data_IF_237288255328
#
_entry.id   IF_237288255328
#
_cell.length_a   1.000
_cell.length_b   1.000
_cell.length_c   1.000
_cell.angle_alpha   90.00
_cell.angle_beta   90.00
_cell.angle_gamma   90.00
#
_symmetry.space_group_name_H-M   'P 1'
#
loop_
_entity.id
_entity.type
_entity.pdbx_description
1 polymer ?
#
# COMPACT_ATOMS: atom_id res chain seq x y z
N UNK A 1 -29.53 -31.03 -4.13
CA UNK A 1 -28.54 -30.93 -3.25
C UNK A 1 -27.38 -30.45 -4.82
N UNK A 2 -27.51 -28.98 -4.69
CA UNK A 2 -26.72 -28.02 -5.71
C UNK A 2 -25.38 -28.48 -5.34
N UNK A 3 -24.42 -29.56 -6.67
CA UNK A 3 -23.38 -29.33 -6.73
C UNK A 3 -22.64 -27.83 -6.55
N UNK A 4 -21.43 -27.62 -6.11
CA UNK A 4 -20.87 -26.19 -6.17
C UNK A 4 -20.09 -26.17 -7.60
N UNK A 5 -20.47 -25.26 -7.88
CA UNK A 5 -20.01 -24.81 -9.43
C UNK A 5 -18.98 -24.04 -9.63
N UNK A 6 -18.51 -24.05 -7.79
CA UNK A 6 -16.76 -23.97 -7.72
C UNK A 6 -15.72 -24.72 -8.47
N UNK A 7 -14.79 -23.96 -9.82
CA UNK A 7 -13.76 -25.31 -10.33
C UNK A 7 -12.74 -25.50 -8.84
N UNK A 8 -12.56 -26.69 -9.14
CA UNK A 8 -11.97 -27.55 -8.43
C UNK A 8 -10.72 -26.47 -8.08
N UNK A 9 -10.52 -26.47 -6.85
CA UNK A 9 -9.28 -25.87 -6.02
C UNK A 9 -9.06 -24.19 -6.10
N UNK A 10 -9.93 -23.52 -6.27
CA UNK A 10 -10.90 -22.26 -6.09
C UNK A 10 -11.21 -22.07 -4.84
N UNK A 11 -10.65 -21.36 -3.67
CA UNK A 11 -10.99 -21.07 -2.12
C UNK A 11 -12.46 -20.38 -2.10
N UNK A 12 -13.16 -20.96 -1.39
CA UNK A 12 -14.95 -20.62 -1.07
C UNK A 12 -14.91 -19.20 -0.42
N UNK A 13 -14.64 -18.22 -1.17
CA UNK A 13 -14.33 -17.07 -1.04
C UNK A 13 -15.96 -16.17 -0.55
N UNK A 14 -15.99 -15.55 0.54
CA UNK A 14 -17.53 -15.35 0.91
C UNK A 14 -17.95 -14.19 0.35
N UNK A 15 -18.84 -13.93 -0.22
CA UNK A 15 -19.58 -12.53 -0.55
C UNK A 15 -19.36 -11.01 -0.05
N UNK A 16 -19.18 -10.21 -0.17
CA UNK A 16 -18.93 -8.93 -0.11
C UNK A 16 -20.25 -8.14 0.58
N UNK A 17 -21.51 -8.74 0.26
CA UNK A 17 -22.71 -8.35 0.98
C UNK A 17 -22.84 -9.10 2.47
N UNK A 18 -22.56 -10.45 2.64
CA UNK A 18 -22.77 -11.21 3.66
C UNK A 18 -21.35 -10.52 4.78
N UNK A 19 -19.97 -10.39 4.35
CA UNK A 19 -19.42 -9.91 4.72
C UNK A 19 -19.56 -8.52 5.47
N UNK A 20 -20.35 -7.91 4.52
CA UNK A 20 -20.61 -6.27 5.21
C UNK A 20 -21.47 -6.51 5.96
N UNK A 21 -22.85 -7.16 6.44
CA UNK A 21 -23.64 -7.61 6.84
C UNK A 21 -23.00 -8.30 8.50
N UNK A 22 -21.97 -9.27 8.22
CA UNK A 22 -21.01 -9.63 9.33
C UNK A 22 -20.11 -7.90 10.33
N UNK A 23 -19.63 -7.27 9.64
CA UNK A 23 -19.07 -5.90 10.08
C UNK A 23 -19.60 -5.42 10.84
N UNK A 24 -21.07 -5.25 10.27
CA UNK A 24 -21.85 -4.11 10.86
C UNK A 24 -23.11 -5.14 11.60
N UNK A 25 -23.31 -6.34 12.11
CA UNK A 25 -24.08 -6.97 12.89
C UNK A 25 -23.56 -6.68 14.19
N UNK A 26 -24.27 -6.72 15.36
CA UNK A 26 -24.54 -5.97 16.95
C UNK A 26 -23.28 -6.77 17.22
N UNK A 27 -21.67 -6.46 18.25
CA UNK A 27 -20.42 -7.42 18.25
C UNK A 27 -19.55 -7.80 16.94
N UNK A 28 -20.13 -7.29 16.21
CA UNK A 28 -18.87 -7.75 14.80
C UNK A 28 -18.23 -6.56 14.55
N UNK A 29 -16.84 -7.08 14.12
CA UNK A 29 -15.55 -6.16 14.10
C UNK A 29 -15.57 -4.72 14.15
N UNK A 30 -16.37 -3.94 13.73
CA UNK A 30 -16.45 -2.81 14.02
C UNK A 30 -16.85 -2.46 15.05
N UNK A 31 -17.65 -2.98 15.76
CA UNK A 31 -18.20 -2.90 17.51
C UNK A 31 -17.00 -2.53 18.51
N UNK A 32 -16.70 -3.89 18.18
CA UNK A 32 -14.92 -4.56 18.85
C UNK A 32 -14.17 -3.56 18.73
N UNK A 33 -13.68 -2.69 17.45
CA UNK A 33 -12.54 -1.99 17.52
C UNK A 33 -12.96 -0.68 18.64
N UNK A 34 -13.90 -0.36 19.17
CA UNK A 34 -14.54 0.86 19.61
C UNK A 34 -14.38 0.21 21.57
N UNK A 35 -14.34 -1.20 21.49
CA UNK A 35 -14.84 -1.22 23.11
C UNK A 35 -14.09 -2.40 23.81
N UNK A 36 -12.81 -2.71 23.46
CA UNK A 36 -12.25 -3.77 23.81
C UNK A 36 -10.89 -3.98 23.92
N UNK A 37 -9.87 -3.65 24.87
CA UNK A 37 -8.30 -4.78 24.69
C UNK A 37 -8.63 -5.48 25.26
N UNK A 38 -8.45 -6.76 25.22
CA UNK A 38 -8.43 -8.31 25.63
C UNK A 38 -7.21 -8.41 25.59
N UNK A 39 -6.39 -8.53 27.02
CA UNK A 39 -5.27 -8.98 27.04
C UNK A 39 -4.52 -10.29 25.95
N UNK A 40 -3.73 -10.10 25.02
CA UNK A 40 -3.30 -11.12 24.58
C UNK A 40 -3.93 -11.32 23.23
N UNK A 41 -4.50 -10.77 22.82
CA UNK A 41 -5.31 -10.41 21.37
C UNK A 41 -4.26 -9.45 20.66
N UNK A 42 -3.86 -9.68 19.36
CA UNK A 42 -3.05 -8.98 18.37
C UNK A 42 -4.18 -7.15 17.97
N UNK A 43 -3.42 -6.93 18.68
CA UNK A 43 -4.12 -5.55 17.91
C UNK A 43 -3.56 -4.48 17.44
N UNK A 44 -4.29 -3.81 16.32
CA UNK A 44 -3.57 -2.47 15.67
C UNK A 44 -3.10 -1.49 16.53
N UNK A 45 -1.69 -1.04 15.84
CA UNK A 45 -1.01 -0.03 16.57
C UNK A 45 -2.00 1.62 16.93
N UNK A 46 -1.34 2.06 17.58
CA UNK A 46 -2.56 3.46 17.50
C UNK A 46 -1.69 4.43 16.30
N UNK A 47 -0.26 4.20 15.76
CA UNK A 47 0.34 4.47 14.51
C UNK A 47 -0.16 4.23 13.45
N UNK A 48 -0.75 3.35 13.56
CA UNK A 48 -1.50 2.35 11.68
C UNK A 48 -2.53 2.83 12.24
N UNK A 49 -3.16 2.37 13.04
CA UNK A 49 -4.73 3.14 13.10
C UNK A 49 -4.92 4.78 13.29
N UNK A 50 -4.22 5.33 13.32
CA UNK A 50 -3.98 6.95 13.34
C UNK A 50 -3.65 7.22 11.32
N UNK A 51 -3.27 6.68 11.09
CA UNK A 51 -2.52 6.51 9.61
C UNK A 51 -4.32 6.59 8.78
N UNK A 52 -4.83 5.11 8.85
CA UNK A 52 -5.85 4.81 8.30
C UNK A 52 -7.04 5.61 8.22
N UNK A 53 -7.36 5.78 9.71
CA UNK A 53 -8.07 7.04 9.90
C UNK A 53 -7.81 8.76 8.98
N UNK A 54 -6.64 8.86 9.23
CA UNK A 54 -6.54 9.92 8.21
C UNK A 54 -6.79 10.09 6.40
N UNK A 55 -6.87 8.49 6.08
CA UNK A 55 -7.63 8.32 5.06
C UNK A 55 -9.13 8.48 4.96
N UNK A 56 -9.54 7.85 5.70
CA UNK A 56 -10.93 7.56 5.73
C UNK A 56 -12.10 8.98 5.72
N UNK A 57 -10.98 10.00 6.14
CA UNK A 57 -11.71 11.64 6.49
C UNK A 57 -11.93 11.83 5.31
N UNK A 58 -10.84 11.45 4.30
CA UNK A 58 -11.08 12.16 2.59
C UNK A 58 -12.02 12.20 1.73
N UNK A 59 -12.81 11.41 2.44
CA UNK A 59 -14.19 11.22 1.92
C UNK A 59 -14.15 9.85 1.13
N UNK A 60 -13.05 8.91 0.53
CA UNK A 60 -13.02 8.14 0.14
C UNK A 60 -12.75 7.20 0.75
N UNK A 61 -13.19 5.60 0.35
CA UNK A 61 -12.99 4.64 0.69
C UNK A 61 -11.47 4.39 0.90
N UNK A 62 -10.54 3.98 1.70
CA UNK A 62 -8.93 3.67 2.28
C UNK A 62 -8.72 2.70 0.63
N UNK A 63 -7.75 3.45 -0.26
CA UNK A 63 -7.39 3.19 -1.21
C UNK A 63 -6.43 1.36 -0.86
N UNK A 64 -6.12 0.52 -1.65
CA UNK A 64 -5.10 -0.73 -0.91
C UNK A 64 -4.21 0.03 -0.88
N UNK A 65 -3.74 0.78 -1.29
CA UNK A 65 -2.14 0.78 -1.72
C UNK A 65 -1.89 1.76 -0.40
N UNK A 66 -2.42 2.75 -0.04
CA UNK A 66 -2.23 3.70 1.48
C UNK A 66 -2.59 2.60 2.50
N UNK A 67 -3.58 1.77 2.82
CA UNK A 67 -3.42 0.67 3.76
C UNK A 67 -1.81 -0.25 3.53
N UNK A 68 -1.28 -0.83 2.68
CA UNK A 68 -0.37 -1.70 2.10
C UNK A 68 0.98 -0.91 2.45
N UNK A 69 0.98 0.53 2.06
CA UNK A 69 1.92 1.46 2.60
C UNK A 69 2.09 1.80 3.79
N UNK A 70 0.81 2.44 4.46
CA UNK A 70 0.81 2.56 6.11
C UNK A 70 1.18 1.08 6.78
N UNK A 71 1.02 -0.24 6.47
CA UNK A 71 1.07 -1.46 7.12
C UNK A 71 2.57 -1.81 6.81
N UNK A 72 3.59 -1.27 5.73
CA UNK A 72 5.06 -1.54 5.91
C UNK A 72 5.98 -0.60 6.74
N UNK A 73 5.15 1.10 6.57
CA UNK A 73 6.01 1.77 6.79
C UNK A 73 5.66 1.30 8.72
N UNK A 74 4.70 0.97 8.75
CA UNK A 74 4.60 0.58 10.74
C UNK A 74 4.97 -0.80 10.69
N UNK A 75 5.95 -1.71 10.29
CA UNK A 75 6.23 -2.90 10.06
C UNK A 75 5.42 -3.66 10.99
N UNK A 76 3.72 -3.59 10.53
CA UNK A 76 2.35 -4.25 11.41
C UNK A 76 2.56 -5.40 10.25
N UNK A 77 1.87 -6.19 11.02
CA UNK A 77 1.26 -7.57 10.58
C UNK A 77 -0.44 -7.26 10.51
N UNK A 78 -1.38 -7.72 9.46
CA UNK A 78 -2.62 -7.12 9.23
C UNK A 78 -2.95 -7.81 7.88
N UNK A 79 -4.30 -8.22 8.37
CA UNK A 79 -5.28 -8.91 7.44
C UNK A 79 -6.18 -7.65 6.67
N UNK A 80 -6.15 -7.69 5.85
CA UNK A 80 -6.79 -6.41 4.45
C UNK A 80 -7.83 -7.39 3.93
N UNK A 81 -9.22 -7.33 3.85
CA UNK A 81 -9.87 -7.79 3.70
C UNK A 81 -10.69 -6.25 2.16
N UNK A 82 -10.49 -7.45 1.11
CA UNK A 82 -10.63 -6.42 -0.54
C UNK A 82 -11.83 -6.68 -0.77
N UNK A 83 -12.60 -6.14 -1.30
CA UNK A 83 -13.21 -6.57 -2.11
C UNK A 83 -13.00 -6.57 -3.74
N UNK A 84 -13.18 -7.68 -3.90
CA UNK A 84 -12.91 -8.56 -5.48
C UNK A 84 -14.64 -8.92 -6.62
N UNK A 85 -14.74 -8.00 -7.30
CA UNK A 85 -16.10 -7.97 -7.49
C UNK A 85 -16.86 -8.31 -6.25
N UNK A 86 -17.64 -9.28 -6.48
CA UNK A 86 -18.57 -9.59 -5.61
C UNK A 86 -18.46 -10.49 -4.57
N UNK A 87 -16.98 -10.77 -4.05
CA UNK A 87 -16.36 -11.58 -3.04
C UNK A 87 -15.65 -10.81 -2.51
N UNK A 88 -15.10 -11.57 -1.25
CA UNK A 88 -14.06 -10.76 0.13
C UNK A 88 -12.52 -11.77 -0.23
N UNK A 89 -11.60 -10.94 -0.40
CA UNK A 89 -10.44 -11.74 -0.60
C UNK A 89 -9.37 -11.10 0.37
N UNK A 90 -9.17 -12.09 2.16
CA UNK A 90 -8.01 -11.71 2.61
C UNK A 90 -6.79 -11.90 2.06
N UNK A 91 -6.35 -10.44 2.25
CA UNK A 91 -4.83 -10.51 1.73
C UNK A 91 -4.21 -10.44 3.43
N UNK A 92 -3.28 -11.21 3.62
CA UNK A 92 -2.68 -11.20 4.94
C UNK A 92 -1.38 -10.24 4.63
N UNK A 93 -0.99 -9.37 5.45
CA UNK A 93 0.23 -8.77 4.94
C UNK A 93 1.22 -8.91 5.91
N UNK A 94 2.65 -9.83 5.71
CA UNK A 94 3.72 -9.37 6.05
C UNK A 94 4.62 -8.89 6.14
N UNK A 95 4.72 -7.39 6.84
CA UNK A 95 5.12 -6.33 6.40
C UNK A 95 7.23 -6.63 6.36
N UNK A 96 7.25 -7.10 7.66
CA UNK A 96 8.85 -7.42 7.90
C UNK A 96 9.39 -8.13 7.14
N UNK A 97 8.97 -9.22 7.23
CA UNK A 97 8.88 -10.79 6.16
C UNK A 97 9.05 -10.28 4.44
N UNK A 98 8.38 -9.51 4.07
CA UNK A 98 8.22 -8.95 2.79
C UNK A 98 7.34 -10.07 2.21
N UNK A 99 6.31 -10.05 2.81
CA UNK A 99 5.64 -11.18 2.32
C UNK A 99 3.92 -10.80 2.06
N UNK A 100 3.30 -11.65 1.60
CA UNK A 100 1.57 -11.71 1.60
C UNK A 100 0.90 -13.03 1.58
N UNK A 101 0.09 -13.51 2.41
CA UNK A 101 -0.65 -14.07 1.98
C UNK A 101 -1.86 -14.14 1.38
N UNK A 102 -2.61 -15.02 0.12
CA UNK A 102 -3.77 -14.28 -0.79
C UNK A 102 -4.27 -15.89 -1.39
N UNK A 103 -5.50 -16.77 -0.48
CA UNK A 103 -5.69 -17.48 -1.24
C UNK A 103 -6.30 -17.63 -2.35
N UNK A 104 -6.30 -16.50 -3.19
CA UNK A 104 -6.16 -16.14 -4.62
C UNK A 104 -4.87 -15.88 -5.56
N UNK A 105 -4.83 -16.72 -6.38
CA UNK A 105 -3.47 -15.87 -7.08
C UNK A 105 -3.46 -14.59 -7.44
N UNK A 106 -2.04 -14.21 -7.28
CA UNK A 106 -1.89 -12.68 -7.31
C UNK A 106 -2.10 -12.28 -8.38
N UNK A 107 -1.70 -12.64 -9.82
CA UNK A 107 -1.84 -12.68 -11.19
C UNK A 107 -3.43 -12.13 -11.32
N UNK A 108 -4.16 -13.41 -10.58
CA UNK A 108 -5.72 -13.35 -10.80
C UNK A 108 -6.04 -11.79 -10.02
N UNK A 109 -5.80 -11.67 -8.65
CA UNK A 109 -5.99 -10.39 -7.77
C UNK A 109 -5.47 -9.24 -8.06
N UNK A 110 -4.62 -8.94 -9.56
CA UNK A 110 -4.02 -7.81 -10.14
C UNK A 110 -4.51 -7.77 -11.55
N UNK A 111 -5.26 -9.11 -12.38
CA UNK A 111 -6.55 -8.78 -13.63
C UNK A 111 -7.39 -8.48 -13.05
N UNK A 112 -8.15 -8.75 -12.06
CA UNK A 112 -9.31 -7.40 -11.51
C UNK A 112 -9.14 -6.08 -11.66
N UNK A 113 -8.81 -5.40 -12.48
CA UNK A 113 -8.35 -4.13 -12.49
C UNK A 113 -8.23 -3.36 -11.05
N UNK A 114 -6.33 -3.18 -10.89
CA UNK A 114 -6.59 -3.02 -9.63
C UNK A 114 -7.08 -1.48 -8.81
N UNK A 115 -7.63 -0.90 -9.96
CA UNK A 115 -8.32 0.29 -9.59
C UNK A 115 -9.57 0.17 -8.93
N UNK A 116 -10.22 -1.22 -9.13
CA UNK A 116 -11.67 -1.38 -8.59
C UNK A 116 -11.53 -2.64 -7.19
N UNK A 117 -10.13 -2.63 -6.95
CA UNK A 117 -10.37 -2.92 -5.42
C UNK A 117 -10.09 -2.23 -4.35
N UNK A 118 -11.22 -2.64 -3.67
CA UNK A 118 -11.69 -1.60 -2.29
C UNK A 118 -11.41 -2.52 -0.77
N UNK A 119 -10.56 -1.26 0.00
CA UNK A 119 -10.55 -2.16 1.02
C UNK A 119 -11.62 -2.22 1.89
N UNK A 120 -12.63 -2.99 2.42
CA UNK A 120 -13.75 -3.23 3.57
C UNK A 120 -13.25 -3.26 4.95
N UNK A 121 -12.52 -4.06 4.99
CA UNK A 121 -11.93 -3.78 6.80
C UNK A 121 -10.38 -4.22 6.46
N UNK A 122 -9.64 -3.49 7.88
CA UNK A 122 -8.26 -3.98 8.29
C UNK A 122 -8.87 -4.71 9.56
N UNK A 123 -7.79 -5.43 10.18
CA UNK A 123 -7.91 -6.24 11.28
C UNK A 123 -6.05 -6.92 11.42
N UNK A 124 -5.89 -6.49 12.53
CA UNK A 124 -4.95 -7.66 13.28
C UNK A 124 -4.57 -9.16 12.60
N UNK A 125 -3.39 -9.52 12.31
CA UNK A 125 -3.00 -10.32 11.11
C UNK A 125 -3.26 -12.09 12.84
N UNK A 126 -3.46 -13.08 12.22
CA UNK A 126 -3.53 -14.14 13.44
C UNK A 126 -2.56 -15.14 12.56
N UNK A 127 -3.04 -15.11 11.16
CA UNK A 127 -1.88 -15.87 10.31
C UNK A 127 -0.19 -15.62 10.68
N UNK A 128 0.48 -16.35 10.62
CA UNK A 128 2.55 -16.77 10.80
C UNK A 128 2.32 -16.59 9.29
N UNK A 129 3.93 -16.12 9.43
CA UNK A 129 4.99 -16.04 8.14
C UNK A 129 5.53 -17.16 8.15
N UNK A 130 5.97 -17.73 6.84
CA UNK A 130 6.36 -19.51 7.24
C UNK A 130 7.81 -19.17 7.75
N UNK A 131 7.81 -20.18 8.61
CA UNK A 131 8.70 -20.66 9.24
C UNK A 131 8.76 -19.89 10.85
N UNK A 132 7.66 -19.28 11.04
CA UNK A 132 6.96 -19.17 12.56
C UNK A 132 7.27 -19.98 13.52
N UNK A 133 7.44 -20.55 14.82
CA UNK A 133 7.23 -21.30 16.00
C UNK A 133 6.25 -21.67 15.97
N UNK A 134 5.48 -21.21 16.09
CA UNK A 134 3.46 -21.48 16.21
C UNK A 134 3.06 -21.82 14.34
N UNK A 135 3.10 -23.07 14.02
CA UNK A 135 3.66 -23.97 12.80
C UNK A 135 1.79 -24.01 12.39
N UNK A 136 1.06 -24.15 13.29
CA UNK A 136 -0.39 -24.08 13.35
C UNK A 136 -0.81 -23.21 12.76
N UNK A 137 -0.30 -21.86 13.15
CA UNK A 137 -0.60 -20.54 12.65
C UNK A 137 -0.22 -20.16 10.83
N UNK A 138 0.44 -21.32 10.90
CA UNK A 138 1.76 -20.80 9.05
C UNK A 138 -0.15 -21.30 8.28
N UNK A 139 -0.50 -20.58 7.10
CA UNK A 139 -1.14 -20.76 5.96
C UNK A 139 -0.47 -21.44 5.21
N UNK A 140 -1.16 -22.05 3.75
CA UNK A 140 -0.73 -23.11 2.94
C UNK A 140 0.35 -22.77 2.33
N UNK A 141 1.63 -23.12 2.24
CA UNK A 141 2.81 -22.48 1.54
C UNK A 141 2.41 -21.86 -0.13
N UNK A 142 1.78 -22.25 -0.43
CA UNK A 142 1.54 -22.27 -2.25
C UNK A 142 0.72 -20.63 -2.19
N UNK A 143 -0.15 -20.09 -0.73
CA UNK A 143 -0.50 -18.98 -0.87
C UNK A 143 0.43 -17.73 -0.61
N UNK A 144 1.57 -17.85 -0.47
CA UNK A 144 2.73 -17.15 -0.07
C UNK A 144 3.40 -16.34 -1.36
N UNK A 145 2.72 -15.23 -1.32
CA UNK A 145 3.85 -14.57 -2.37
C UNK A 145 4.80 -12.87 -1.89
N UNK A 146 5.65 -12.78 -2.59
CA UNK A 146 6.63 -11.65 -2.69
C UNK A 146 5.82 -10.43 -2.41
N UNK A 147 5.57 -9.33 -1.34
CA UNK A 147 5.03 -8.23 -1.43
C UNK A 147 5.50 -7.00 -2.36
N UNK A 148 6.50 -6.92 -2.51
CA UNK A 148 7.71 -6.23 -3.45
C UNK A 148 7.21 -5.86 -4.87
N UNK A 149 6.33 -6.68 -5.48
CA UNK A 149 6.07 -6.76 -7.07
C UNK A 149 4.68 -6.91 -6.28
N UNK A 150 3.55 -6.87 -5.49
CA UNK A 150 2.38 -6.42 -4.92
C UNK A 150 2.34 -4.96 -5.40
N UNK A 151 3.56 -4.43 -4.29
CA UNK A 151 3.42 -3.25 -4.12
C UNK A 151 3.89 -2.03 -5.32
N UNK A 152 4.45 -2.73 -5.89
CA UNK A 152 5.04 -2.02 -7.49
C UNK A 152 3.65 -2.41 -8.19
N UNK A 153 2.92 -2.89 -8.16
CA UNK A 153 2.14 -2.84 -9.43
C UNK A 153 1.22 -2.27 -8.87
N UNK A 154 0.41 -1.98 -7.70
CA UNK A 154 -0.42 -1.26 -6.91
C UNK A 154 -0.06 -0.05 -7.17
N UNK A 155 1.21 0.71 -7.23
CA UNK A 155 1.53 2.00 -7.24
C UNK A 155 1.29 2.34 -8.87
N UNK A 156 1.65 1.33 -9.92
CA UNK A 156 1.55 1.86 -11.29
C UNK A 156 -0.04 1.59 -11.48
N UNK A 157 -0.56 1.13 -11.25
CA UNK A 157 -1.81 0.44 -11.85
C UNK A 157 -2.95 0.26 -11.08
N UNK A 158 -2.94 0.85 -9.60
CA UNK A 158 -4.23 1.09 -8.70
C UNK A 158 -4.85 2.04 -8.49
N UNK A 159 -5.75 2.51 -7.70
CA UNK A 159 -7.09 3.53 -7.90
C UNK A 159 -6.01 4.79 -7.64
N UNK A 160 -4.86 4.88 -6.97
CA UNK A 160 -4.28 5.84 -6.34
C UNK A 160 -3.54 6.85 -7.52
N UNK A 161 -3.81 7.65 -8.02
CA UNK A 161 -2.87 8.55 -8.74
C UNK A 161 -2.47 9.89 -8.14
N UNK A 162 -2.52 9.82 -6.67
CA UNK A 162 -1.77 11.11 -5.98
C UNK A 162 -0.73 10.63 -5.30
N UNK A 163 0.56 11.21 -5.27
CA UNK A 163 1.63 10.71 -4.19
C UNK A 163 0.98 10.39 -2.95
N UNK A 164 1.70 9.02 -2.50
CA UNK A 164 1.30 9.09 -0.93
C UNK A 164 2.05 10.64 -0.10
N UNK A 165 1.01 10.66 1.10
CA UNK A 165 1.25 11.72 1.67
C UNK A 165 2.79 12.30 2.24
N UNK A 166 3.34 10.64 2.78
CA UNK A 166 4.81 10.77 3.57
C UNK A 166 6.01 11.52 2.46
N UNK A 167 5.73 11.61 0.82
CA UNK A 167 6.66 11.82 0.05
C UNK A 167 5.61 13.12 -0.70
N UNK A 168 4.78 13.57 -0.33
CA UNK A 168 4.26 14.67 -1.14
C UNK A 168 4.82 16.03 -0.46
N UNK A 169 4.58 17.10 -1.17
CA UNK A 169 4.64 18.59 -0.51
C UNK A 169 6.00 18.87 -1.71
N UNK A 170 6.38 20.02 -1.57
CA UNK A 170 7.57 21.02 -1.97
C UNK A 170 8.98 19.88 -1.95
N UNK A 171 9.63 18.88 -2.61
CA UNK A 171 10.47 17.96 -2.61
C UNK A 171 11.04 17.53 -3.98
N UNK A 172 12.11 17.13 -3.90
CA UNK A 172 13.33 16.83 -5.42
C UNK A 172 12.91 15.74 -4.73
N UNK A 173 13.27 14.55 -5.73
CA UNK A 173 13.41 12.98 -5.75
C UNK A 173 13.98 12.21 -6.30
N UNK A 174 15.19 11.69 -5.60
CA UNK A 174 16.28 10.78 -6.62
C UNK A 174 15.88 9.18 -6.41
N UNK A 175 16.64 8.31 -7.19
CA UNK A 175 16.42 6.84 -6.59
C UNK A 175 18.10 6.75 -5.93
N UNK A 176 17.48 6.12 -4.79
CA UNK A 176 18.66 5.73 -3.87
C UNK A 176 19.72 4.74 -4.60
N UNK A 177 21.15 4.85 -4.40
CA UNK A 177 22.15 3.66 -5.04
C UNK A 177 21.86 2.57 -4.70
N UNK A 178 22.19 1.41 -4.87
CA UNK A 178 21.63 -0.02 -5.34
C UNK A 178 20.50 -0.35 -5.14
N UNK A 179 19.31 0.23 -5.50
CA UNK A 179 18.19 -0.28 -5.43
C UNK A 179 18.20 -1.24 -6.28
N UNK A 180 17.38 -2.82 -5.47
CA UNK A 180 17.25 -3.67 -6.45
C UNK A 180 16.20 -3.33 -6.87
N UNK A 181 15.90 -3.37 -7.81
CA UNK A 181 14.40 -3.32 -9.34
C UNK A 181 14.55 -5.07 -9.93
N UNK A 182 15.14 -5.81 -9.75
CA UNK A 182 14.79 -7.34 -10.05
C UNK A 182 14.12 -7.61 -9.99
N UNK A 183 12.80 -8.37 -10.58
CA UNK A 183 11.47 -9.33 -10.44
C UNK A 183 10.33 -8.18 -10.60
N UNK A 184 10.95 -7.03 -10.61
CA UNK A 184 9.73 -6.09 -11.08
C UNK A 184 9.79 -5.86 -12.64
N UNK A 185 8.22 -5.60 -12.90
CA UNK A 185 7.93 -5.35 -13.85
C UNK A 185 8.18 -3.93 -14.49
N UNK A 186 9.01 -3.46 -15.11
CA UNK A 186 9.67 -2.18 -15.51
C UNK A 186 9.72 -1.99 -17.28
N UNK A 187 8.62 -1.50 -17.61
CA UNK A 187 8.43 -1.10 -19.13
C UNK A 187 8.12 -0.03 -19.54
N UNK A 188 8.38 0.39 -20.81
CA UNK A 188 8.12 1.64 -21.56
C UNK A 188 8.73 2.99 -21.34
N UNK A 189 8.51 3.54 -21.08
CA UNK A 189 8.83 4.63 -20.42
C UNK A 189 9.51 4.99 -18.97
N UNK A 190 9.78 3.88 -18.18
CA UNK A 190 9.87 3.55 -16.94
C UNK A 190 11.42 3.38 -16.85
N UNK A 191 12.18 2.67 -17.35
CA UNK A 191 13.49 2.53 -17.33
C UNK A 191 14.54 3.87 -17.52
N UNK A 192 13.55 4.16 -18.34
CA UNK A 192 14.26 6.02 -18.50
C UNK A 192 14.17 6.93 -17.72
N UNK A 193 13.16 6.99 -17.08
CA UNK A 193 13.16 7.76 -15.97
C UNK A 193 13.39 7.31 -14.91
N UNK A 194 13.68 6.03 -14.44
CA UNK A 194 14.67 5.18 -13.47
C UNK A 194 15.77 6.07 -13.45
N UNK A 195 15.78 5.51 -15.07
CA UNK A 195 18.03 5.71 -14.81
C UNK A 195 17.87 7.64 -14.81
N UNK A 196 17.31 8.39 -15.13
CA UNK A 196 17.45 9.54 -15.08
C UNK A 196 17.32 9.62 -13.25
N UNK A 197 17.06 9.54 -12.67
CA UNK A 197 16.19 9.40 -11.28
C UNK A 197 17.90 9.11 -10.54
N UNK A 198 18.41 7.96 -10.76
CA UNK A 198 19.76 6.95 -10.51
C UNK A 198 20.89 8.69 -10.63
N UNK A 199 20.91 9.24 -11.44
CA UNK A 199 22.08 10.65 -11.71
C UNK A 199 21.43 12.10 -11.10
N UNK A 200 20.35 12.08 -10.89
CA UNK A 200 20.25 13.54 -10.22
C UNK A 200 18.67 13.47 -9.67
N UNK A 201 18.04 14.78 -8.70
CA UNK A 201 17.39 15.04 -8.75
C UNK A 201 16.22 15.91 -9.59
N UNK A 202 15.20 15.85 -8.83
CA UNK A 202 14.07 15.89 -9.87
C UNK A 202 12.57 16.48 -8.92
N UNK A 203 11.99 17.61 -9.25
CA UNK A 203 10.47 17.66 -8.72
C UNK A 203 9.38 16.44 -9.33
N UNK A 204 8.38 16.94 -8.93
CA UNK A 204 7.54 15.80 -9.61
C UNK A 204 6.87 17.10 -11.08
N UNK A 205 7.05 18.33 -10.25
CA UNK A 205 6.79 18.93 -12.05
C UNK A 205 7.49 18.99 -13.34
N UNK A 206 8.84 18.70 -12.89
CA UNK A 206 9.85 18.35 -13.79
C UNK A 206 9.84 17.41 -14.64
N UNK A 207 9.27 16.14 -13.59
CA UNK A 207 9.26 14.59 -14.06
C UNK A 207 8.19 14.48 -15.24
N UNK A 208 7.00 15.42 -14.78
CA UNK A 208 5.52 15.49 -15.82
C UNK A 208 6.25 15.91 -16.84
N UNK A 209 6.92 16.67 -17.33
CA UNK A 209 7.36 17.22 -18.34
C UNK A 209 8.34 15.92 -19.29
N UNK A 210 8.54 14.77 -18.48
CA UNK A 210 9.09 13.74 -19.73
C UNK A 210 8.53 13.29 -20.48
N UNK A 211 9.00 12.87 -21.41
CA UNK A 211 8.37 12.01 -23.06
C UNK A 211 7.79 10.61 -22.28
N UNK A 212 6.49 10.27 -21.90
CA UNK A 212 5.69 9.38 -21.89
C UNK A 212 5.35 9.47 -20.30
N UNK A 213 5.52 10.62 -19.94
CA UNK A 213 5.05 11.10 -18.43
C UNK A 213 3.84 12.12 -18.71
N UNK A 214 3.04 12.18 -17.42
CA UNK A 214 2.55 13.47 -16.85
C UNK A 214 2.43 13.46 -15.14
N UNK A 215 1.67 14.31 -14.65
CA UNK A 215 1.50 14.71 -13.16
C UNK A 215 1.48 12.95 -12.39
N UNK A 216 -0.10 12.41 -13.06
CA UNK A 216 -0.35 11.25 -12.55
C UNK A 216 1.26 9.99 -12.49
N UNK A 217 1.47 9.81 -13.56
CA UNK A 217 2.73 8.90 -13.94
C UNK A 217 3.86 9.00 -13.25
N UNK A 218 4.19 10.24 -12.63
CA UNK A 218 5.08 10.66 -11.98
C UNK A 218 4.96 10.25 -11.00
N UNK A 219 3.49 10.76 -10.15
CA UNK A 219 3.46 10.41 -8.86
C UNK A 219 3.06 8.90 -8.64
N UNK A 220 2.64 7.49 -9.52
CA UNK A 220 2.87 6.16 -9.26
C UNK A 220 4.24 5.79 -9.31
N UNK A 221 5.25 6.72 -10.10
CA UNK A 221 6.50 6.08 -10.58
C UNK A 221 7.17 5.97 -8.92
N UNK A 222 6.93 7.49 -8.60
CA UNK A 222 7.29 7.79 -7.25
C UNK A 222 6.91 6.94 -5.81
N UNK A 223 5.43 6.75 -6.14
CA UNK A 223 5.12 5.94 -5.03
C UNK A 223 5.14 4.73 -5.54
N UNK A 224 6.01 3.93 -6.03
CA UNK A 224 5.92 2.49 -6.13
C UNK A 224 7.93 2.40 -5.99
N UNK A 225 8.42 3.22 -5.95
CA UNK A 225 10.02 3.69 -5.83
C UNK A 225 9.91 3.83 -4.57
N UNK A 226 9.10 4.87 -3.58
CA UNK A 226 9.01 4.97 -2.17
C UNK A 226 8.62 3.51 -1.91
N UNK A 227 7.41 2.89 -1.77
CA UNK A 227 7.83 1.43 -1.49
C UNK A 227 8.68 0.43 -1.86
N UNK A 228 9.53 0.39 -2.48
CA UNK A 228 10.49 -0.12 -2.45
C UNK A 228 11.86 0.40 -1.84
N UNK A 229 11.80 1.40 -0.74
CA UNK A 229 12.66 2.10 -0.14
C UNK A 229 13.69 2.55 -0.95
N UNK A 230 13.77 2.70 -2.28
CA UNK A 230 14.48 3.07 -3.50
C UNK A 230 14.59 4.51 -3.49
N UNK A 231 13.67 5.74 -2.95
CA UNK A 231 13.76 6.74 -3.21
C UNK A 231 14.12 7.52 -2.07
N UNK A 232 14.95 8.59 -2.37
CA UNK A 232 15.43 9.75 -1.71
C UNK A 232 14.90 11.32 -1.78
N UNK A 233 13.63 10.99 -0.86
CA UNK A 233 13.26 12.64 -0.74
C UNK A 233 13.96 13.94 -0.55
N UNK A 234 14.51 14.86 -0.81
CA UNK A 234 14.94 16.20 -0.40
C UNK A 234 13.69 17.11 -0.68
N UNK A 235 13.74 17.89 0.97
CA UNK A 235 12.90 18.96 1.36
C UNK A 235 13.60 19.91 0.40
N UNK A 236 13.38 20.22 -0.75
CA UNK A 236 13.28 21.92 -0.93
C UNK A 236 12.57 23.17 -0.07
N UNK A 237 14.00 23.69 0.56
CA UNK A 237 13.28 25.13 1.30
C UNK A 237 12.71 25.80 0.61
N UNK A 238 11.31 26.54 0.86
CA UNK A 238 11.22 27.39 0.53
C UNK A 238 11.92 28.83 0.38
N UNK A 239 12.14 28.96 -1.03
CA UNK A 239 12.87 30.48 -1.53
C UNK A 239 12.01 31.48 -1.26
N UNK A 240 11.96 32.18 -0.15
CA UNK A 240 11.85 33.29 0.82
C UNK A 240 11.68 33.76 2.09
N UNK A 241 12.19 33.88 2.80
CA UNK A 241 11.97 35.49 3.50
C UNK A 241 13.57 35.75 3.77
N UNK A 242 14.41 37.13 3.39
CA UNK A 242 14.46 38.09 4.08
C UNK A 242 16.29 38.24 3.93
N UNK A 243 16.13 38.93 2.56
CA UNK A 243 17.48 40.13 2.27
C UNK A 243 17.07 41.69 2.76
N UNK A 244 16.40 41.14 3.61
CA UNK A 244 16.30 42.83 4.50
C UNK A 244 16.32 43.01 5.52
N UNK A 245 17.47 42.84 6.38
CA UNK A 245 17.65 42.79 7.82
C UNK A 245 18.90 43.12 8.42
N UNK A 246 19.57 43.27 7.02
CA UNK A 246 21.50 44.41 7.29
C UNK A 246 20.66 45.46 6.69
N UNK A 247 19.77 45.60 6.42
CA UNK A 247 19.73 47.83 5.92
C UNK A 247 19.56 48.51 6.76
N UNK A 248 18.47 47.71 7.99
CA UNK A 248 18.10 49.29 8.99
C UNK A 248 19.38 49.33 10.36
N UNK A 249 21.03 48.99 10.26
CA UNK A 249 21.40 49.46 11.04
C UNK A 249 22.53 50.95 10.35
N UNK A 250 22.26 51.43 9.58
CA UNK A 250 23.02 52.65 9.29
C UNK A 250 22.38 53.79 8.45
N UNK A 251 21.37 54.96 9.41
CA UNK A 251 21.44 56.04 9.12
C UNK A 251 21.98 56.42 11.16
#
# INVERSE_FOLDING_TARGET
>A
MFEPTIPFGEPELMRASDFLRYLHAPGGPRARVVTELTPGQPSLSQSLLADLMRFEHSGQASEVLEVLAACVRHAQHVVVHLQMGESVVPLTVFAVDRLVHCPVSIDALLLQRPTELRVLHVEPAVLRAPGDAEASLVGEGQHYHPLRPLLWELALRGARGALLPEIAGQVAYRVAPGVDLSGLRVAGALPAAIQKLQGDRYTLREMADWPGFDSERASRLLNALYLQSGLIVSRTRPTGFGESFFGALGR
#
